data_IF_514418868661
#
_entry.id   IF_514418868661
#
_cell.length_a   1.000
_cell.length_b   1.000
_cell.length_c   1.000
_cell.angle_alpha   90.00
_cell.angle_beta   90.00
_cell.angle_gamma   90.00
#
_symmetry.space_group_name_H-M   'P 1'
#
loop_
_entity.id
_entity.type
_entity.pdbx_description
1 polymer ?
#
# COMPACT_ATOMS: atom_id res chain seq x y z
N UNK A 1 29.86 19.90 30.49
CA UNK A 1 28.94 18.10 31.16
C UNK A 1 29.36 16.91 30.50
N UNK A 2 30.09 16.03 30.16
CA UNK A 2 30.90 15.09 29.14
C UNK A 2 30.10 13.98 29.63
N UNK A 3 29.16 14.18 28.22
CA UNK A 3 28.37 12.45 28.33
C UNK A 3 28.54 11.70 26.95
N UNK A 4 29.52 12.14 26.23
CA UNK A 4 29.91 11.01 25.20
C UNK A 4 30.93 10.85 26.20
N UNK A 5 31.68 10.10 27.05
CA UNK A 5 32.94 8.95 27.52
C UNK A 5 31.53 7.67 27.86
N UNK A 6 30.50 8.55 28.50
CA UNK A 6 29.20 7.53 29.22
C UNK A 6 28.53 6.56 27.78
N UNK A 7 28.45 7.26 26.99
CA UNK A 7 27.60 6.70 25.76
C UNK A 7 28.54 5.54 25.32
N UNK A 8 30.18 5.83 25.05
CA UNK A 8 30.91 4.78 24.08
C UNK A 8 31.37 4.04 25.01
N UNK A 9 31.49 4.04 26.49
CA UNK A 9 31.85 2.95 27.38
C UNK A 9 30.39 1.98 27.20
N UNK A 10 29.32 2.46 27.35
CA UNK A 10 27.92 1.53 27.02
C UNK A 10 27.84 1.00 25.87
N UNK A 11 28.27 1.46 24.64
CA UNK A 11 27.66 1.63 23.69
C UNK A 11 29.23 -0.01 23.19
N UNK A 12 30.45 -0.09 23.78
CA UNK A 12 31.44 -0.86 24.06
C UNK A 12 31.01 -2.05 24.78
N UNK A 13 30.41 -1.92 25.80
CA UNK A 13 29.92 -2.80 26.56
C UNK A 13 29.08 -4.32 26.12
N UNK A 14 27.74 -3.25 25.38
CA UNK A 14 27.10 -4.20 24.89
C UNK A 14 26.98 -3.89 24.02
N UNK A 15 27.97 -3.57 22.56
CA UNK A 15 27.61 -3.88 21.20
C UNK A 15 27.10 -5.08 20.88
N UNK A 16 27.33 -5.72 21.09
CA UNK A 16 26.82 -7.10 20.89
C UNK A 16 25.17 -7.33 21.23
N UNK A 17 24.30 -6.81 22.20
CA UNK A 17 23.47 -6.99 22.45
C UNK A 17 22.15 -6.16 21.59
N UNK A 18 23.28 -4.92 21.66
CA UNK A 18 22.50 -3.82 20.29
C UNK A 18 22.69 -4.09 19.19
N UNK A 19 23.79 -4.89 18.46
CA UNK A 19 23.46 -5.87 17.31
C UNK A 19 22.62 -6.59 16.98
N UNK A 20 22.24 -7.61 18.13
CA UNK A 20 21.67 -8.62 17.89
C UNK A 20 19.92 -8.19 18.02
N UNK A 21 19.86 -6.80 19.05
CA UNK A 21 18.22 -6.06 19.05
C UNK A 21 17.89 -5.27 17.47
N UNK A 22 19.18 -5.16 17.09
CA UNK A 22 19.00 -4.62 15.90
C UNK A 22 18.70 -5.56 14.75
N UNK A 23 19.62 -7.17 14.84
CA UNK A 23 19.13 -7.95 13.93
C UNK A 23 17.55 -8.62 14.19
N UNK A 24 16.90 -8.24 15.15
CA UNK A 24 15.89 -8.81 15.54
C UNK A 24 14.94 -8.24 15.11
N UNK A 25 14.85 -6.46 15.14
CA UNK A 25 14.16 -5.66 14.34
C UNK A 25 13.94 -5.19 12.93
N UNK A 26 15.36 -5.65 12.48
CA UNK A 26 15.85 -6.00 10.91
C UNK A 26 14.25 -7.13 10.60
N UNK A 27 14.83 -8.24 11.46
CA UNK A 27 14.31 -9.87 10.87
C UNK A 27 12.73 -9.81 11.19
N UNK A 28 12.33 -8.92 11.92
CA UNK A 28 11.13 -8.38 12.64
C UNK A 28 10.02 -7.82 11.77
N UNK A 29 10.54 -6.33 10.94
CA UNK A 29 10.36 -5.48 10.07
C UNK A 29 10.24 -6.46 8.59
N UNK A 30 11.68 -7.36 8.42
CA UNK A 30 10.86 -8.26 7.09
C UNK A 30 9.89 -9.42 6.99
N UNK A 31 9.70 -9.69 8.59
CA UNK A 31 8.94 -10.84 8.21
C UNK A 31 7.69 -10.93 8.71
N UNK A 32 7.44 -9.69 8.78
CA UNK A 32 5.76 -8.91 9.39
C UNK A 32 4.59 -9.30 8.19
N UNK A 33 4.85 -8.86 7.22
CA UNK A 33 4.29 -9.15 6.02
C UNK A 33 4.31 -10.87 6.17
N UNK A 34 4.79 -11.39 6.12
CA UNK A 34 4.29 -12.48 6.05
C UNK A 34 3.57 -13.34 7.10
N UNK A 35 3.78 -13.12 8.72
CA UNK A 35 2.83 -13.35 9.57
C UNK A 35 1.81 -12.76 9.32
N UNK A 36 1.32 -11.92 9.17
CA UNK A 36 0.43 -11.17 8.98
C UNK A 36 -0.32 -12.26 7.87
N UNK A 37 -0.09 -12.15 6.76
CA UNK A 37 -0.83 -13.50 5.87
C UNK A 37 -1.07 -15.05 6.69
N UNK A 38 0.27 -15.34 7.35
CA UNK A 38 -0.35 -16.52 8.04
C UNK A 38 -1.29 -16.86 9.19
N UNK A 39 -1.49 -15.93 9.88
CA UNK A 39 -2.29 -15.13 10.74
C UNK A 39 -3.91 -14.57 10.03
N UNK A 40 -4.00 -14.75 9.09
CA UNK A 40 -5.07 -14.23 8.54
C UNK A 40 -5.32 -12.97 8.79
N UNK A 41 -4.63 -12.00 8.87
CA UNK A 41 -4.60 -10.46 9.04
C UNK A 41 -4.69 -10.10 7.69
N UNK A 42 -4.85 -10.77 6.37
CA UNK A 42 -5.07 -9.61 5.51
C UNK A 42 -5.29 -11.16 4.41
N UNK A 43 -6.52 -10.75 3.82
CA UNK A 43 -7.49 -11.78 2.68
C UNK A 43 -6.96 -12.42 1.99
N UNK A 44 -7.18 -13.12 1.47
CA UNK A 44 -6.34 -14.26 0.18
C UNK A 44 -6.83 -13.43 -0.89
N UNK A 45 -5.97 -13.99 -2.19
CA UNK A 45 -5.17 -12.92 -3.13
C UNK A 45 -6.87 -13.53 -3.71
N UNK A 46 -7.32 -12.03 -4.84
CA UNK A 46 -9.07 -11.70 -5.08
C UNK A 46 -8.41 -13.11 -6.44
N UNK A 47 -9.56 -13.47 -6.81
CA UNK A 47 -9.32 -14.83 -8.33
C UNK A 47 -9.20 -13.18 -9.36
N UNK A 48 -8.95 -13.58 -10.37
CA UNK A 48 -9.80 -12.99 -11.68
C UNK A 48 -10.94 -13.17 -11.86
N UNK A 49 -11.35 -12.45 -12.45
CA UNK A 49 -12.82 -12.39 -13.38
C UNK A 49 -12.92 -12.67 -14.66
N UNK A 50 -13.71 -13.74 -15.13
CA UNK A 50 -14.26 -14.36 -16.27
C UNK A 50 -15.08 -12.98 -17.08
N UNK A 51 -14.43 -12.11 -17.93
CA UNK A 51 -14.77 -10.80 -18.43
C UNK A 51 -14.07 -9.76 -18.31
N UNK A 52 -13.62 -9.06 -17.08
CA UNK A 52 -12.88 -8.50 -16.46
C UNK A 52 -12.07 -7.74 -17.22
N UNK A 53 -11.99 -8.00 -18.34
CA UNK A 53 -10.76 -7.58 -19.47
C UNK A 53 -9.28 -7.85 -19.01
N UNK A 54 -8.51 -8.08 -20.28
CA UNK A 54 -7.21 -8.83 -20.54
C UNK A 54 -6.46 -7.96 -19.53
N UNK A 55 -5.14 -8.62 -19.01
CA UNK A 55 -3.81 -7.81 -18.79
C UNK A 55 -2.84 -7.98 -19.72
N UNK A 56 -2.72 -7.03 -19.96
CA UNK A 56 -1.38 -7.16 -20.91
C UNK A 56 -0.12 -7.06 -20.21
N UNK A 57 1.01 -7.49 -20.98
CA UNK A 57 2.07 -8.33 -20.35
C UNK A 57 2.64 -6.19 -19.82
N UNK A 58 3.22 -5.64 -20.59
CA UNK A 58 3.35 -4.38 -20.18
C UNK A 58 2.86 -3.73 -19.00
N UNK A 59 1.25 -3.77 -18.71
CA UNK A 59 0.86 -3.27 -17.41
C UNK A 59 1.32 -4.24 -16.30
N UNK A 60 1.07 -5.86 -16.51
CA UNK A 60 1.88 -6.82 -15.51
C UNK A 60 3.03 -6.20 -14.96
N UNK A 61 3.95 -6.17 -16.09
CA UNK A 61 5.27 -5.71 -15.43
C UNK A 61 5.29 -4.86 -14.61
N UNK A 62 4.77 -3.79 -14.67
CA UNK A 62 4.64 -2.33 -14.45
C UNK A 62 3.21 -2.35 -12.71
N UNK A 63 3.22 -3.42 -12.75
CA UNK A 63 2.01 -3.58 -11.37
C UNK A 63 3.09 -3.22 -10.20
N UNK A 64 3.65 -3.32 -9.83
CA UNK A 64 4.52 -3.10 -8.02
C UNK A 64 4.93 -2.04 -8.45
N UNK A 65 5.00 -1.11 -9.31
CA UNK A 65 5.23 0.09 -9.41
C UNK A 65 3.74 1.11 -9.53
N UNK A 66 2.98 0.76 -10.13
CA UNK A 66 1.26 1.19 -9.99
C UNK A 66 1.09 1.14 -8.64
N UNK A 67 1.31 -0.24 -7.72
CA UNK A 67 0.62 -0.57 -6.80
C UNK A 67 1.36 0.71 -5.36
N UNK A 68 2.31 0.77 -5.60
CA UNK A 68 3.71 1.35 -4.90
C UNK A 68 3.38 2.94 -5.41
N UNK A 69 3.14 3.55 -6.33
CA UNK A 69 2.70 5.02 -6.60
C UNK A 69 1.66 5.21 -6.35
N UNK A 70 0.37 4.36 -6.35
CA UNK A 70 -0.94 4.04 -5.74
C UNK A 70 -0.84 4.41 -4.23
N UNK A 71 -0.32 3.54 -2.94
CA UNK A 71 0.25 3.88 -2.27
C UNK A 71 0.92 4.81 -1.83
N UNK A 72 2.27 5.65 -2.33
CA UNK A 72 2.46 6.44 -1.83
C UNK A 72 1.78 7.70 -2.14
N UNK A 73 1.29 8.13 -2.93
CA UNK A 73 0.00 8.80 -3.72
C UNK A 73 -1.04 9.15 -2.20
N UNK A 74 -1.91 8.11 -1.82
CA UNK A 74 -2.86 8.07 -1.28
C UNK A 74 -2.65 7.72 0.37
N UNK A 75 -1.22 7.76 0.35
CA UNK A 75 -0.87 8.49 1.64
C UNK A 75 0.02 9.67 2.06
N UNK A 76 -0.03 10.29 1.26
CA UNK A 76 0.30 11.93 1.02
C UNK A 76 -0.92 12.74 1.65
N UNK A 77 -0.32 13.71 2.78
CA UNK A 77 -1.62 14.16 3.36
C UNK A 77 -2.08 15.12 2.20
N UNK A 78 -3.75 15.26 2.30
CA UNK A 78 -4.69 15.82 1.60
C UNK A 78 -4.78 16.90 0.72
N UNK A 79 -3.20 17.64 1.01
CA UNK A 79 -3.02 19.38 1.01
C UNK A 79 -2.63 19.52 -0.44
N UNK A 80 -1.98 17.94 -1.30
CA UNK A 80 -1.75 18.18 -2.66
C UNK A 80 -2.47 17.13 -3.46
N UNK A 81 -3.81 18.01 -3.75
CA UNK A 81 -4.67 17.24 -3.70
C UNK A 81 -4.61 16.27 -6.06
N UNK A 82 -3.87 17.54 -6.57
CA UNK A 82 -3.60 16.93 -8.33
C UNK A 82 -2.88 15.67 -8.47
N UNK A 83 -2.27 15.49 -7.34
CA UNK A 83 -1.71 13.88 -7.47
C UNK A 83 -2.19 12.67 -7.36
N UNK A 84 -2.88 12.55 -6.27
CA UNK A 84 -4.29 11.93 -5.65
C UNK A 84 -5.59 11.93 -6.55
N UNK A 85 -5.97 13.08 -7.29
CA UNK A 85 -6.89 12.88 -8.36
C UNK A 85 -6.66 11.90 -9.58
N UNK A 86 -5.53 12.27 -9.92
CA UNK A 86 -5.08 11.35 -10.88
C UNK A 86 -4.57 10.19 -11.39
N UNK A 87 -4.01 9.52 -9.78
CA UNK A 87 -3.53 8.47 -9.10
C UNK A 87 -5.11 7.53 -9.53
N UNK A 88 -6.15 8.40 -8.43
CA UNK A 88 -7.34 7.76 -8.45
C UNK A 88 -8.34 7.84 -10.02
N UNK A 89 -8.19 8.64 -10.63
CA UNK A 89 -8.93 8.60 -12.15
C UNK A 89 -7.96 7.70 -12.72
N UNK A 90 -6.57 7.27 -12.88
CA UNK A 90 -5.79 6.34 -13.36
C UNK A 90 -6.40 5.18 -13.14
N UNK A 91 -6.27 4.48 -12.03
CA UNK A 91 -6.90 3.58 -11.27
C UNK A 91 -8.36 3.48 -11.67
N UNK A 92 -9.42 4.30 -11.71
CA UNK A 92 -10.59 4.31 -12.53
C UNK A 92 -10.57 3.74 -14.27
N UNK A 93 -9.47 3.77 -14.79
CA UNK A 93 -9.49 3.69 -15.98
C UNK A 93 -9.03 2.65 -16.14
N UNK A 94 -8.70 0.97 -15.43
CA UNK A 94 -8.43 0.10 -15.19
C UNK A 94 -9.33 -0.86 -15.60
N UNK A 95 -9.45 -1.61 -16.21
CA UNK A 95 -10.11 -2.87 -16.19
C UNK A 95 -10.43 -3.77 -14.96
N UNK A 96 -10.74 -4.45 -14.97
CA UNK A 96 -11.43 -5.03 -13.60
C UNK A 96 -10.69 -5.81 -13.58
N UNK A 97 -9.93 -6.82 -13.86
CA UNK A 97 -8.59 -7.95 -14.11
C UNK A 97 -6.99 -7.31 -13.76
N UNK A 98 -7.09 -5.98 -14.46
CA UNK A 98 -5.80 -5.07 -13.79
C UNK A 98 -6.40 -4.51 -12.58
N UNK A 99 -7.23 -4.18 -11.92
CA UNK A 99 -7.70 -3.56 -10.95
C UNK A 99 -7.37 -4.52 -9.48
N UNK A 100 -7.84 -5.86 -10.01
CA UNK A 100 -8.03 -7.24 -9.04
C UNK A 100 -6.45 -7.24 -9.02
N UNK A 101 -5.23 -7.29 -9.95
CA UNK A 101 -3.83 -7.26 -10.44
C UNK A 101 -2.98 -6.38 -9.13
N UNK A 102 -3.31 -5.23 -9.07
CA UNK A 102 -3.08 -4.58 -8.22
C UNK A 102 -3.44 -4.32 -6.93
N UNK A 103 -4.77 -4.26 -7.05
CA UNK A 103 -5.06 -4.83 -5.26
C UNK A 103 -4.08 -6.02 -4.69
N UNK A 104 -4.27 -6.86 -5.50
CA UNK A 104 -3.40 -8.22 -4.53
C UNK A 104 -1.92 -8.00 -4.22
N UNK A 105 -1.16 -6.86 -5.38
CA UNK A 105 -0.12 -6.88 -5.34
C UNK A 105 0.04 -5.62 -4.21
N UNK A 106 -0.64 -4.61 -4.19
CA UNK A 106 -0.74 -3.72 -3.26
C UNK A 106 -0.76 -4.19 -1.42
N UNK A 107 -2.29 -5.58 -1.32
CA UNK A 107 -2.48 -5.94 0.09
C UNK A 107 -1.42 -6.49 -0.04
N UNK A 108 -0.67 -7.18 -1.12
CA UNK A 108 0.52 -8.58 -0.43
C UNK A 108 1.65 -7.74 0.03
N UNK A 109 1.71 -6.26 -0.51
CA UNK A 109 3.26 -5.54 -0.48
C UNK A 109 2.70 -5.00 1.23
N UNK A 110 1.63 -4.05 1.23
CA UNK A 110 1.37 -3.04 2.32
C UNK A 110 0.83 -3.61 3.61
N UNK A 111 0.03 -4.68 3.42
CA UNK A 111 -0.76 -5.45 4.28
C UNK A 111 -2.48 -4.92 4.55
N UNK A 112 -2.46 -3.99 3.97
CA UNK A 112 -3.80 -3.30 3.79
C UNK A 112 -4.35 -3.55 2.55
N UNK A 113 -5.72 -3.40 2.14
CA UNK A 113 -6.73 -3.88 0.95
C UNK A 113 -6.83 -2.23 0.27
N UNK A 114 -6.70 -1.82 -0.79
CA UNK A 114 -6.97 -0.71 -1.55
C UNK A 114 -8.16 0.44 -1.19
N UNK A 115 -9.04 -0.75 -0.70
CA UNK A 115 -10.14 -0.12 -0.34
C UNK A 115 -10.64 0.46 1.22
N UNK A 116 -9.85 -0.15 2.28
CA UNK A 116 -9.69 0.50 3.58
C UNK A 116 -8.45 2.02 3.67
N UNK A 117 -7.52 1.51 2.36
CA UNK A 117 -6.64 2.61 2.54
C UNK A 117 -7.28 3.81 2.05
N UNK A 118 -8.49 3.71 0.77
CA UNK A 118 -9.46 4.79 0.12
C UNK A 118 -10.82 5.29 1.31
N UNK A 119 -10.80 4.15 2.16
CA UNK A 119 -11.85 5.02 3.32
C UNK A 119 -10.72 5.76 4.57
N UNK A 120 -9.88 5.60 4.64
CA UNK A 120 -8.81 6.36 5.56
C UNK A 120 -8.46 7.73 5.05
N UNK A 121 -8.92 7.88 3.78
CA UNK A 121 -8.71 9.12 2.82
C UNK A 121 -9.83 10.09 3.35
N UNK A 122 -9.70 11.05 4.57
CA UNK A 122 -11.04 12.57 4.77
C UNK A 122 -10.51 13.64 3.75
N UNK A 123 -11.77 13.32 3.49
CA UNK A 123 -12.00 14.60 2.02
C UNK A 123 -12.02 13.69 0.51
N UNK A 124 -13.08 14.33 -0.04
CA UNK A 124 -13.55 13.84 -1.52
C UNK A 124 -12.86 15.01 -1.76
N UNK A 125 -11.58 15.53 -1.94
CA UNK A 125 -11.52 16.55 -2.66
C UNK A 125 -11.14 16.73 -4.51
N UNK A 126 -11.30 14.97 -4.66
CA UNK A 126 -11.86 15.17 -6.29
C UNK A 126 -12.83 15.78 -7.11
N UNK A 127 -13.59 15.63 -6.02
CA UNK A 127 -15.41 15.89 -7.00
C UNK A 127 -15.57 17.27 -6.77
N UNK A 128 -14.67 18.41 -6.20
CA UNK A 128 -14.83 20.08 -6.24
C UNK A 128 -13.64 20.84 -7.79
N UNK A 129 -13.21 19.47 -8.52
CA UNK A 129 -12.68 19.67 -9.41
C UNK A 129 -12.90 19.05 -10.90
N UNK A 130 -12.98 19.55 -12.17
CA UNK A 130 -13.61 19.20 -12.83
C UNK A 130 -13.26 17.57 -13.64
N UNK A 131 -12.97 17.11 -12.57
CA UNK A 131 -12.38 15.13 -12.47
C UNK A 131 -12.84 14.56 -11.82
N UNK A 132 -13.94 15.05 -11.22
CA UNK A 132 -15.62 13.91 -10.64
C UNK A 132 -14.90 13.30 -9.51
N UNK A 133 -15.96 12.40 -9.21
CA UNK A 133 -15.79 11.79 -7.72
C UNK A 133 -15.07 10.45 -8.09
N UNK A 134 -13.97 10.22 -7.88
CA UNK A 134 -13.42 8.92 -8.51
C UNK A 134 -13.28 7.86 -7.06
N UNK A 135 -13.01 8.32 -5.86
CA UNK A 135 -12.56 7.37 -4.69
C UNK A 135 -13.94 7.07 -4.58
N UNK A 136 -15.59 7.45 -4.41
CA UNK A 136 -16.45 6.88 -4.30
C UNK A 136 -16.42 5.44 -5.21
N UNK A 137 -16.39 5.81 -7.21
CA UNK A 137 -16.93 5.18 -7.87
C UNK A 137 -15.09 3.92 -7.79
N UNK A 138 -14.35 4.03 -7.35
CA UNK A 138 -13.30 3.12 -7.32
C UNK A 138 -13.65 2.47 -6.18
N UNK A 139 -14.17 2.58 -4.77
CA UNK A 139 -14.29 2.09 -3.91
C UNK A 139 -15.72 1.45 -4.00
N UNK A 140 -16.92 1.67 -5.09
CA UNK A 140 -17.82 0.66 -5.30
C UNK A 140 -17.60 -0.30 -6.11
N UNK A 141 -16.57 -0.12 -6.78
CA UNK A 141 -15.94 -0.85 -8.14
C UNK A 141 -15.35 -2.04 -7.26
N UNK A 142 -13.87 -1.97 -6.12
CA UNK A 142 -13.64 -2.63 -5.83
C UNK A 142 -14.78 -3.30 -4.36
N UNK A 143 -15.50 -2.74 -4.11
CA UNK A 143 -16.48 -3.53 -3.50
C UNK A 143 -17.57 -4.58 -4.33
N UNK A 144 -18.03 -4.14 -5.48
CA UNK A 144 -18.31 -4.69 -6.64
C UNK A 144 -17.35 -5.92 -6.80
N UNK A 145 -16.29 -6.19 -6.66
CA UNK A 145 -15.57 -7.15 -7.23
C UNK A 145 -14.99 -7.64 -5.96
N UNK A 146 -15.38 -7.65 -4.97
CA UNK A 146 -15.17 -8.21 -3.71
C UNK A 146 -13.96 -7.89 -3.05
N UNK A 147 -13.67 -7.35 -3.34
CA UNK A 147 -12.08 -5.99 -3.09
C UNK A 147 -11.82 -5.83 -1.71
N UNK A 148 -12.74 -5.75 -1.00
CA UNK A 148 -12.89 -5.23 0.91
C UNK A 148 -11.71 -5.40 1.41
#
# INVERSE_FOLDING_TARGET
MNAVPIILGFVGKNGKWLLLVLLILLAWYFLKPYLRRIFGGVPDDAPYFIGGGDILASFYNLRSNKANTLYKTLKKSSFANDGRCAALKEANGWNDNQLILIHNQFKNKYGTTLFNMLNDIYGDDCGLTDFGFFDSQLKDRLSTLGLV
#
